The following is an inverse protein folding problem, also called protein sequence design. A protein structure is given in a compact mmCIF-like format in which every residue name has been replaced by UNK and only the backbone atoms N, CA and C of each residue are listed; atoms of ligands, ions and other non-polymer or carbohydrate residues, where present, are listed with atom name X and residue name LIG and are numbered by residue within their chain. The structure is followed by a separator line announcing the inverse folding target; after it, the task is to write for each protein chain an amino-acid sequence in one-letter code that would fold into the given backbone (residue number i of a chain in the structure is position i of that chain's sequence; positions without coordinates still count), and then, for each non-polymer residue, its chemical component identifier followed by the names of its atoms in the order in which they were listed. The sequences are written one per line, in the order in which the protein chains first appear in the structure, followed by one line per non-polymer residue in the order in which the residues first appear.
data_IF_171583361832
#
_entry.id   IF_171583361832
#
_cell.length_a   1.000
_cell.length_b   1.000
_cell.length_c   1.000
_cell.angle_alpha   90.00
_cell.angle_beta   90.00
_cell.angle_gamma   90.00
#
_symmetry.space_group_name_H-M   'P 1'
#
loop_
_entity.id
_entity.type
_entity.pdbx_description
1 polymer ?
#
# COMPACT_ATOMS: atom_id res chain seq x y z
N UNK A 1 -37.19 -51.96 16.98
CA UNK A 1 -37.23 -51.77 17.80
C UNK A 1 -35.49 -50.87 17.55
N UNK A 2 -36.39 -49.54 17.63
CA UNK A 2 -35.75 -48.27 17.71
C UNK A 2 -34.39 -48.08 18.81
N UNK A 3 -33.43 -47.23 17.86
CA UNK A 3 -33.30 -46.31 18.96
C UNK A 3 -32.48 -45.06 17.65
N UNK A 4 -32.56 -44.12 17.63
CA UNK A 4 -31.73 -43.32 16.58
C UNK A 4 -30.94 -42.29 17.81
N UNK A 5 -29.81 -41.71 17.64
CA UNK A 5 -28.91 -41.50 18.60
C UNK A 5 -28.41 -39.83 17.28
N UNK A 6 -28.82 -38.47 17.54
CA UNK A 6 -28.54 -36.92 17.05
C UNK A 6 -26.88 -37.14 17.56
N UNK A 7 -26.33 -36.57 17.06
CA UNK A 7 -25.19 -35.59 17.62
C UNK A 7 -25.26 -34.49 16.62
N UNK A 8 -25.79 -33.38 17.16
CA UNK A 8 -26.01 -31.87 16.52
C UNK A 8 -24.74 -31.54 16.57
N UNK A 9 -23.54 -30.87 16.29
CA UNK A 9 -22.88 -30.22 16.21
C UNK A 9 -23.00 -28.72 15.87
N UNK A 10 -23.23 -27.98 16.82
CA UNK A 10 -22.84 -26.36 17.08
C UNK A 10 -21.81 -25.60 16.84
N UNK A 11 -22.16 -25.22 15.47
CA UNK A 11 -20.89 -24.32 15.51
C UNK A 11 -20.93 -23.01 16.03
N UNK A 12 -19.82 -22.51 16.07
CA UNK A 12 -19.29 -21.48 16.67
C UNK A 12 -19.22 -19.78 16.44
N UNK A 13 -19.73 -19.31 17.01
CA UNK A 13 -20.43 -17.96 16.68
C UNK A 13 -19.48 -16.90 16.15
N UNK A 14 -18.89 -16.67 14.59
CA UNK A 14 -17.79 -15.49 14.70
C UNK A 14 -18.25 -14.17 15.10
N UNK A 15 -17.36 -13.99 15.97
CA UNK A 15 -17.20 -12.11 16.46
C UNK A 15 -16.81 -11.52 15.22
N UNK A 16 -18.02 -10.61 14.49
CA UNK A 16 -17.28 -9.56 13.48
C UNK A 16 -16.91 -7.85 14.13
N UNK A 17 -15.34 -8.15 14.15
CA UNK A 17 -14.84 -7.08 14.50
C UNK A 17 -15.30 -5.56 13.85
N UNK A 18 -16.24 -4.64 14.70
CA UNK A 18 -16.95 -3.61 14.02
C UNK A 18 -15.75 -2.38 13.50
N UNK A 19 -15.52 -2.34 12.06
CA UNK A 19 -14.82 -1.62 11.56
C UNK A 19 -14.97 -0.26 11.77
N UNK A 20 -14.06 0.35 12.26
CA UNK A 20 -14.51 2.48 12.58
C UNK A 20 -15.13 2.94 11.41
N UNK A 21 -16.29 3.64 11.72
CA UNK A 21 -16.77 4.28 10.86
C UNK A 21 -16.04 5.66 10.29
N UNK A 22 -15.91 5.57 8.85
CA UNK A 22 -14.86 6.89 8.36
C UNK A 22 -15.30 8.55 8.67
N UNK A 23 -14.87 9.16 9.23
CA UNK A 23 -15.24 10.62 9.51
C UNK A 23 -15.53 11.58 8.18
N UNK A 24 -16.14 11.54 8.32
CA UNK A 24 -16.96 12.94 7.01
C UNK A 24 -16.00 13.66 6.22
N UNK A 25 -15.09 13.54 5.00
CA UNK A 25 -14.54 14.44 4.47
C UNK A 25 -15.36 15.30 4.17
N UNK A 26 -15.35 17.04 4.06
CA UNK A 26 -15.74 17.87 4.06
C UNK A 26 -16.15 18.14 2.48
N UNK A 27 -17.47 18.32 1.95
CA UNK A 27 -17.50 18.47 0.80
C UNK A 27 -17.12 19.87 -0.47
N UNK A 28 -16.10 19.32 -1.07
CA UNK A 28 -15.81 20.55 -2.15
C UNK A 28 -16.67 20.31 -3.36
N UNK A 29 -17.75 21.26 -3.34
CA UNK A 29 -18.38 22.01 -4.59
C UNK A 29 -17.60 22.56 -5.47
N UNK A 30 -17.38 21.86 -6.40
CA UNK A 30 -16.50 22.67 -7.73
C UNK A 30 -17.65 23.65 -8.27
N UNK A 31 -17.79 25.00 -8.35
CA UNK A 31 -18.69 25.69 -8.83
C UNK A 31 -18.28 25.54 -10.46
N UNK A 32 -18.88 25.15 -11.26
CA UNK A 32 -18.76 25.19 -12.91
C UNK A 32 -18.54 26.08 -13.47
N UNK A 33 -17.15 26.79 -13.83
CA UNK A 33 -16.79 28.27 -14.38
C UNK A 33 -17.75 28.12 -15.48
N UNK A 34 -18.47 29.42 -15.86
CA UNK A 34 -19.15 29.39 -17.47
C UNK A 34 -17.99 29.47 -18.11
N UNK A 35 -18.01 28.73 -19.03
CA UNK A 35 -17.28 28.94 -20.63
C UNK A 35 -18.44 30.30 -21.36
N UNK A 36 -17.60 31.50 -21.26
CA UNK A 36 -18.03 32.76 -22.34
C UNK A 36 -16.95 32.19 -23.25
N UNK A 37 -16.96 32.17 -24.49
CA UNK A 37 -16.30 31.88 -25.25
C UNK A 37 -15.72 33.23 -26.06
N UNK A 38 -15.86 34.17 -25.40
CA UNK A 38 -15.43 36.12 -25.95
C UNK A 38 -14.46 37.01 -25.21
N UNK A 39 -13.07 36.14 -24.97
CA UNK A 39 -12.39 36.71 -24.64
C UNK A 39 -10.53 35.52 -24.34
N UNK A 40 -9.89 35.97 -25.54
CA UNK A 40 -8.32 35.59 -25.33
C UNK A 40 -7.37 36.76 -24.76
N UNK A 41 -7.21 36.83 -23.24
CA UNK A 41 -5.91 36.93 -22.15
C UNK A 41 -6.32 36.67 -20.99
N UNK A 42 -4.92 36.78 -20.48
CA UNK A 42 -4.83 36.30 -19.03
C UNK A 42 -5.16 37.62 -18.25
N UNK A 43 -5.94 37.73 -17.09
CA UNK A 43 -6.02 38.53 -15.84
C UNK A 43 -5.89 37.88 -14.96
N UNK A 44 -4.65 38.65 -14.64
CA UNK A 44 -3.58 38.17 -12.48
C UNK A 44 -4.66 38.35 -11.93
N UNK A 45 -4.67 37.26 -10.64
CA UNK A 45 -5.57 37.56 -9.76
C UNK A 45 -5.57 38.94 -8.90
N UNK A 46 -6.61 39.49 -8.66
CA UNK A 46 -6.86 40.63 -7.62
C UNK A 46 -7.32 39.56 -6.60
N UNK A 47 -6.64 39.74 -5.14
CA UNK A 47 -7.30 39.58 -3.78
C UNK A 47 -8.01 40.79 -3.63
N UNK A 48 -8.68 40.32 -2.74
CA UNK A 48 -10.13 42.09 -2.56
C UNK A 48 -10.05 40.96 -0.71
N UNK A 49 -9.50 42.07 -0.21
CA UNK A 49 -9.33 41.67 1.22
C UNK A 49 -10.52 42.53 1.78
N UNK A 50 -11.65 41.47 2.40
CA UNK A 50 -13.09 41.62 3.14
C UNK A 50 -12.67 42.80 4.31
N UNK A 51 -13.39 43.52 4.53
CA UNK A 51 -12.83 44.33 5.90
C UNK A 51 -14.24 44.60 6.95
N UNK A 52 -14.71 43.86 7.37
CA UNK A 52 -15.79 43.74 8.24
C UNK A 52 -15.66 43.44 9.48
N UNK A 53 -14.76 44.23 10.58
CA UNK A 53 -14.93 43.86 12.16
C UNK A 53 -15.97 44.45 12.75
N UNK A 54 -17.01 43.58 13.57
CA UNK A 54 -16.62 43.76 15.16
C UNK A 54 -17.51 43.18 15.51
N UNK A 55 -17.92 42.76 17.37
CA UNK A 55 -17.47 42.15 17.67
C UNK A 55 -17.09 41.31 18.63
N UNK A 56 -15.83 40.43 19.45
CA UNK A 56 -15.35 40.07 20.70
C UNK A 56 -16.13 38.92 20.96
N UNK A 57 -16.44 37.97 20.86
CA UNK A 57 -16.29 36.84 22.00
C UNK A 57 -15.30 36.37 22.15
N UNK A 58 -14.31 36.50 23.45
CA UNK A 58 -13.21 36.10 23.99
C UNK A 58 -13.59 34.53 24.02
N UNK A 59 -12.89 33.57 23.17
CA UNK A 59 -12.89 32.32 24.20
C UNK A 59 -11.99 32.28 25.44
N UNK A 60 -12.37 31.83 26.52
CA UNK A 60 -11.07 31.72 27.83
C UNK A 60 -10.51 30.41 27.12
N UNK A 61 -9.16 30.78 27.29
CA UNK A 61 -8.10 30.17 27.50
C UNK A 61 -7.95 28.86 28.21
N UNK A 62 -7.80 27.81 27.40
CA UNK A 62 -7.90 26.61 28.32
C UNK A 62 -6.56 26.54 28.59
N UNK A 63 -5.91 26.29 30.02
CA UNK A 63 -4.97 26.01 30.14
C UNK A 63 -3.98 24.80 29.19
N UNK A 64 -3.01 25.18 28.82
CA UNK A 64 -2.18 24.34 28.09
C UNK A 64 -1.36 23.80 29.49
N UNK A 65 -1.71 22.45 29.97
CA UNK A 65 -1.06 21.64 31.06
C UNK A 65 -0.25 20.83 30.26
N UNK A 66 0.98 21.41 30.40
CA UNK A 66 2.36 20.83 30.96
C UNK A 66 2.76 19.25 30.22
N UNK A 67 4.18 20.07 29.47
CA UNK A 67 5.18 19.48 29.03
C UNK A 67 6.11 18.57 30.43
N UNK A 68 5.23 17.35 31.35
CA UNK A 68 5.84 16.71 32.10
C UNK A 68 6.85 15.53 31.54
N UNK A 69 7.78 16.10 31.16
CA UNK A 69 8.76 14.96 31.64
C UNK A 69 8.76 13.87 31.43
N UNK A 70 8.94 12.77 30.27
CA UNK A 70 9.73 11.46 30.33
C UNK A 70 10.62 11.01 31.29
N UNK A 71 10.23 11.18 33.04
CA UNK A 71 11.58 10.95 33.43
C UNK A 71 12.37 9.52 33.46
N UNK A 72 13.55 9.30 33.04
CA UNK A 72 14.22 8.35 32.11
C UNK A 72 14.88 8.00 33.30
N UNK A 73 13.75 6.97 34.00
CA UNK A 73 14.12 5.79 34.81
C UNK A 73 15.00 4.53 33.74
N UNK A 74 16.46 5.17 33.60
CA UNK A 74 17.13 4.56 33.45
C UNK A 74 18.15 3.44 33.82
N UNK A 75 17.93 3.35 34.89
CA UNK A 75 18.88 2.57 36.22
C UNK A 75 18.22 1.34 36.29
N UNK A 76 16.87 0.72 35.64
CA UNK A 76 16.59 -0.34 36.53
C UNK A 76 16.35 -1.64 35.28
N UNK A 77 16.78 -1.09 34.17
CA UNK A 77 16.84 -1.61 32.89
C UNK A 77 18.39 -2.57 32.58
N UNK A 78 19.29 -2.22 33.11
CA UNK A 78 20.55 -2.75 32.86
C UNK A 78 21.11 -3.92 33.76
N UNK A 79 20.34 -4.47 35.03
CA UNK A 79 20.80 -5.18 36.05
C UNK A 79 20.24 -7.09 36.14
N UNK A 80 18.50 -6.74 34.97
CA UNK A 80 17.90 -7.71 34.85
C UNK A 80 18.59 -8.06 33.64
N UNK A 81 19.12 -7.95 32.82
CA UNK A 81 20.31 -8.11 31.54
C UNK A 81 21.48 -9.12 31.74
N UNK A 82 21.55 -9.06 32.67
CA UNK A 82 23.38 -10.05 32.83
C UNK A 82 23.27 -10.86 33.31
N UNK A 83 22.33 -11.62 33.93
CA UNK A 83 22.19 -13.03 34.59
C UNK A 83 21.51 -13.99 33.98
N UNK A 84 20.94 -13.77 32.64
CA UNK A 84 20.10 -14.84 32.08
C UNK A 84 21.18 -14.58 30.68
N UNK A 85 22.56 -15.04 30.67
CA UNK A 85 23.01 -15.77 29.61
C UNK A 85 24.27 -16.27 30.27
N UNK A 86 23.27 -18.14 30.07
CA UNK A 86 24.28 -18.93 29.05
C UNK A 86 24.01 -20.16 28.54
N UNK A 87 23.41 -19.74 26.71
CA UNK A 87 23.26 -21.38 26.19
C UNK A 87 23.33 -20.50 24.63
N UNK A 88 24.73 -20.13 23.86
CA UNK A 88 24.76 -20.17 23.02
C UNK A 88 24.79 -21.38 22.15
N UNK A 89 23.54 -21.93 22.38
CA UNK A 89 23.60 -23.05 21.15
C UNK A 89 23.30 -22.74 20.08
N UNK A 90 24.24 -22.08 19.01
CA UNK A 90 23.72 -21.82 17.73
C UNK A 90 23.35 -22.81 16.68
N UNK A 91 22.00 -23.23 17.05
CA UNK A 91 21.71 -24.27 16.15
C UNK A 91 21.11 -23.46 15.09
N UNK A 92 21.71 -22.87 14.22
CA UNK A 92 21.17 -22.49 12.69
C UNK A 92 20.57 -23.42 12.17
N UNK A 93 19.19 -23.34 12.63
CA UNK A 93 17.63 -23.95 12.21
C UNK A 93 17.39 -22.83 10.85
N UNK A 94 16.59 -23.73 10.06
CA UNK A 94 16.28 -22.92 8.54
C UNK A 94 15.31 -21.56 9.42
N UNK A 95 15.91 -20.21 8.67
CA UNK A 95 15.28 -19.36 9.46
C UNK A 95 14.43 -19.36 8.46
N UNK A 96 13.02 -19.08 8.49
CA UNK A 96 11.73 -19.03 8.08
C UNK A 96 11.85 -17.87 7.38
N UNK A 97 11.39 -17.56 6.00
CA UNK A 97 11.06 -16.52 5.25
C UNK A 97 10.56 -15.07 6.24
N UNK A 98 11.73 -14.23 6.51
CA UNK A 98 11.46 -12.38 6.86
C UNK A 98 10.11 -12.41 6.83
N UNK A 99 8.77 -12.01 7.07
CA UNK A 99 7.60 -11.45 6.88
C UNK A 99 7.78 -9.97 7.03
N UNK A 100 7.22 -9.66 5.39
CA UNK A 100 8.04 -7.93 5.56
C UNK A 100 8.98 -7.58 4.07
N UNK A 101 9.55 -8.15 4.07
CA UNK A 101 11.11 -8.34 3.19
C UNK A 101 10.39 -8.50 1.50
N UNK A 102 11.20 -8.46 0.56
CA UNK A 102 10.69 -8.58 -0.48
C UNK A 102 11.88 -10.27 -0.34
N UNK A 103 10.53 -10.80 -0.91
CA UNK A 103 11.02 -12.31 -1.13
C UNK A 103 11.21 -12.88 -2.27
N UNK A 104 12.46 -13.50 -2.82
CA UNK A 104 12.05 -14.69 -4.39
C UNK A 104 11.26 -15.55 -5.02
N UNK A 105 10.25 -15.39 -5.90
CA UNK A 105 9.33 -15.86 -6.88
C UNK A 105 10.40 -16.99 -7.01
N UNK A 106 9.65 -18.33 -6.31
CA UNK A 106 9.77 -19.98 -6.76
C UNK A 106 10.00 -19.93 -7.84
N UNK A 107 8.46 -19.95 -8.26
CA UNK A 107 8.25 -20.65 -9.94
C UNK A 107 7.38 -18.92 -10.62
N UNK A 108 8.57 -19.03 -11.65
CA UNK A 108 8.07 -17.60 -12.47
C UNK A 108 7.02 -17.68 -13.47
N UNK A 109 6.87 -19.29 -14.05
CA UNK A 109 6.03 -19.94 -14.50
C UNK A 109 4.64 -20.20 -13.96
N UNK A 110 4.35 -19.78 -12.97
CA UNK A 110 3.29 -19.71 -12.35
C UNK A 110 2.26 -19.30 -13.08
N UNK A 111 0.96 -19.11 -13.57
CA UNK A 111 -0.07 -18.62 -14.72
C UNK A 111 -0.12 -17.20 -13.39
N UNK A 112 -0.45 -16.87 -12.35
CA UNK A 112 -0.83 -15.75 -11.72
C UNK A 112 0.51 -15.12 -11.69
N UNK A 113 1.64 -15.62 -11.64
CA UNK A 113 3.17 -14.67 -12.01
C UNK A 113 3.24 -13.82 -13.37
N UNK A 114 2.47 -14.83 -14.54
CA UNK A 114 2.96 -14.81 -15.82
C UNK A 114 1.29 -13.22 -16.21
N UNK A 115 -0.02 -13.69 -15.53
CA UNK A 115 -0.88 -12.50 -15.80
C UNK A 115 -0.41 -11.21 -15.03
N UNK A 116 0.15 -11.35 -14.10
CA UNK A 116 0.80 -9.84 -13.74
C UNK A 116 1.65 -9.23 -14.24
N UNK A 117 2.28 -10.21 -15.11
CA UNK A 117 3.10 -9.68 -16.19
C UNK A 117 2.77 -9.13 -17.22
N UNK A 118 1.38 -10.09 -17.19
CA UNK A 118 0.74 -9.21 -18.62
C UNK A 118 0.27 -8.08 -18.66
N UNK A 119 -0.78 -7.76 -17.64
CA UNK A 119 -0.86 -7.38 -16.78
C UNK A 119 -0.28 -5.63 -16.89
N UNK A 120 1.19 -5.53 -16.37
CA UNK A 120 2.04 -4.65 -16.27
C UNK A 120 2.30 -4.24 -17.90
N UNK A 121 2.89 -4.77 -18.63
CA UNK A 121 2.85 -4.49 -20.27
C UNK A 121 1.67 -4.28 -20.88
N UNK A 122 0.50 -4.40 -20.50
CA UNK A 122 -0.84 -3.83 -20.85
C UNK A 122 -1.37 -2.29 -20.31
N UNK A 123 -0.99 -2.29 -19.53
CA UNK A 123 -1.02 -0.91 -18.72
C UNK A 123 0.16 0.02 -18.82
N UNK A 124 1.48 -0.35 -19.10
CA UNK A 124 2.70 0.42 -19.53
C UNK A 124 1.57 1.36 -21.38
N UNK A 125 1.45 0.49 -21.70
CA UNK A 125 1.32 0.64 -22.97
C UNK A 125 -0.20 1.51 -23.76
N UNK A 126 -1.20 1.24 -22.47
CA UNK A 126 -2.41 2.02 -21.92
C UNK A 126 -1.75 3.13 -21.88
N UNK A 127 -0.67 3.63 -20.80
CA UNK A 127 -0.62 4.62 -20.15
C UNK A 127 0.68 5.22 -21.03
N UNK A 128 1.57 4.82 -21.84
CA UNK A 128 2.97 5.43 -22.41
C UNK A 128 2.58 5.33 -24.38
N UNK A 129 1.48 4.71 -24.32
CA UNK A 129 0.66 4.99 -25.97
C UNK A 129 1.92 3.93 -26.80
N UNK A 130 3.09 3.26 -25.89
CA UNK A 130 3.62 2.09 -26.77
C UNK A 130 3.00 0.49 -27.49
N UNK A 131 3.79 -0.09 -27.86
CA UNK A 131 3.37 -1.17 -28.54
C UNK A 131 3.82 -2.58 -28.20
N UNK A 132 4.41 -2.74 -26.62
CA UNK A 132 4.82 -3.49 -26.31
C UNK A 132 4.60 -5.04 -26.13
N UNK A 133 5.50 -6.29 -26.82
CA UNK A 133 4.49 -7.07 -26.75
C UNK A 133 5.32 -8.20 -25.62
N UNK A 134 4.35 -8.31 -24.57
CA UNK A 134 5.12 -9.30 -23.55
C UNK A 134 5.29 -10.91 -23.98
N UNK A 135 6.37 -11.56 -23.46
CA UNK A 135 7.04 -12.81 -23.98
C UNK A 135 6.99 -14.00 -22.94
N UNK A 136 7.79 -13.05 -21.51
CA UNK A 136 7.84 -13.79 -20.48
C UNK A 136 8.23 -13.19 -18.97
N UNK A 137 8.21 -13.97 -17.73
CA UNK A 137 8.87 -13.55 -16.50
C UNK A 137 9.81 -14.20 -16.84
N UNK A 138 11.52 -13.49 -15.81
CA UNK A 138 12.74 -14.17 -16.10
C UNK A 138 13.19 -13.89 -14.82
N UNK A 139 12.83 -13.18 -14.13
CA UNK A 139 12.64 -13.23 -12.35
C UNK A 139 12.07 -12.04 -11.97
N UNK A 140 11.46 -12.28 -10.54
CA UNK A 140 10.60 -11.87 -9.69
C UNK A 140 10.92 -11.88 -8.26
N UNK A 141 10.36 -11.29 -7.64
CA UNK A 141 10.18 -10.90 -6.00
C UNK A 141 8.66 -11.09 -5.88
N UNK A 142 8.10 -11.22 -4.68
CA UNK A 142 7.20 -10.51 -3.74
C UNK A 142 6.90 -10.10 -2.40
N UNK A 143 6.53 -8.99 -2.12
CA UNK A 143 6.74 -7.82 -0.85
C UNK A 143 5.10 -7.92 -0.03
N UNK A 144 4.77 -8.48 1.08
CA UNK A 144 3.57 -8.39 1.62
C UNK A 144 3.32 -6.98 2.38
N UNK A 145 2.18 -6.09 1.78
CA UNK A 145 1.65 -5.08 2.26
C UNK A 145 0.52 -4.48 2.72
N UNK A 146 0.15 -3.58 2.69
CA UNK A 146 -1.84 -3.43 2.40
C UNK A 146 -2.07 -4.19 1.11
N UNK A 147 -1.66 -5.34 0.72
CA UNK A 147 -1.68 -6.19 -0.32
C UNK A 147 -0.37 -6.78 -0.64
N UNK A 148 0.43 -7.76 -2.46
CA UNK A 148 1.17 -7.99 -2.62
C UNK A 148 1.40 -6.80 -3.90
N UNK A 149 2.87 -6.75 -3.06
CA UNK A 149 4.02 -5.87 -4.45
C UNK A 149 4.47 -7.47 -5.30
N UNK A 150 4.41 -7.23 -6.45
CA UNK A 150 5.31 -7.75 -7.15
C UNK A 150 5.91 -7.10 -8.20
N UNK A 151 7.79 -7.47 -7.88
CA UNK A 151 8.35 -6.79 -8.33
C UNK A 151 9.19 -8.26 -9.72
N UNK A 152 8.75 -7.79 -11.00
CA UNK A 152 9.07 -9.00 -11.74
C UNK A 152 10.16 -7.77 -12.77
N UNK A 153 10.89 -8.98 -13.55
CA UNK A 153 11.59 -8.59 -14.29
C UNK A 153 10.82 -9.51 -15.68
N UNK A 154 10.40 -8.58 -16.66
CA UNK A 154 9.14 -8.91 -17.54
C UNK A 154 10.23 -8.65 -19.14
N UNK A 155 10.50 -9.90 -20.06
CA UNK A 155 10.53 -9.73 -21.40
C UNK A 155 9.91 -9.29 -22.18
N UNK A 156 9.69 -8.03 -23.23
CA UNK A 156 8.83 -7.63 -24.27
C UNK A 156 9.24 -7.49 -25.26
N UNK A 157 9.16 -7.79 -26.66
CA UNK A 157 9.40 -7.05 -27.66
C UNK A 157 8.62 -5.81 -28.65
N UNK A 158 9.74 -4.85 -28.64
CA UNK A 158 9.53 -3.56 -28.84
C UNK A 158 9.69 -3.88 -30.77
N UNK A 159 8.96 -3.06 -31.64
CA UNK A 159 9.39 -3.53 -33.27
C UNK A 159 10.08 -4.23 -33.89
N UNK A 160 10.22 -5.68 -32.39
CA UNK A 160 11.09 -6.86 -33.02
C UNK A 160 12.38 -6.98 -31.88
N UNK A 161 12.96 -5.63 -31.60
CA UNK A 161 13.75 -5.96 -30.43
C UNK A 161 13.61 -6.39 -29.32
N UNK A 162 14.21 -7.77 -28.33
CA UNK A 162 13.67 -8.01 -27.44
C UNK A 162 14.46 -7.05 -26.28
N UNK A 163 13.68 -6.58 -24.94
CA UNK A 163 14.34 -6.38 -24.11
C UNK A 163 13.52 -6.53 -22.72
N UNK A 164 14.76 -6.09 -21.43
CA UNK A 164 13.98 -6.55 -20.43
C UNK A 164 13.46 -5.21 -19.50
N UNK A 165 12.42 -5.59 -19.14
CA UNK A 165 11.86 -4.39 -18.03
C UNK A 165 12.09 -4.88 -16.90
N UNK A 166 11.80 -4.00 -15.70
CA UNK A 166 11.39 -4.00 -14.08
C UNK A 166 10.24 -3.71 -13.96
N UNK A 167 9.21 -4.52 -13.75
CA UNK A 167 7.77 -4.06 -13.60
C UNK A 167 7.21 -4.06 -11.89
N UNK A 168 6.97 -2.82 -11.13
CA UNK A 168 5.86 -2.80 -9.80
C UNK A 168 4.64 -3.33 -10.14
N UNK A 169 3.85 -4.21 -9.43
CA UNK A 169 2.65 -4.37 -9.53
C UNK A 169 1.85 -4.69 -8.44
N UNK A 170 1.40 -3.64 -7.46
CA UNK A 170 0.71 -3.44 -6.35
C UNK A 170 -0.81 -4.55 -6.90
N UNK A 171 -1.06 -5.82 -6.14
CA UNK A 171 -2.27 -6.41 -6.28
C UNK A 171 -3.24 -6.50 -4.61
N UNK A 172 -4.41 -6.32 -4.76
CA UNK A 172 -5.34 -6.67 -3.54
C UNK A 172 -6.34 -7.38 -3.80
N UNK A 173 -6.15 -9.06 -3.94
CA UNK A 173 -7.14 -9.69 -4.78
C UNK A 173 -8.45 -9.48 -4.12
N UNK A 174 -8.52 -9.22 -2.55
CA UNK A 174 -9.64 -9.21 -2.18
C UNK A 174 -10.65 -7.77 -2.65
N UNK A 175 -9.91 -7.31 -3.17
CA UNK A 175 -10.79 -5.82 -3.68
C UNK A 175 -10.35 -5.81 -5.21
N UNK A 176 -10.63 -6.96 -6.05
CA UNK A 176 -10.05 -6.85 -7.42
C UNK A 176 -9.36 -5.96 -7.86
N UNK A 177 -8.57 -5.65 -7.47
CA UNK A 177 -7.15 -4.40 -7.43
C UNK A 177 -6.26 -4.91 -7.94
N UNK A 178 -5.56 -4.48 -8.79
CA UNK A 178 -4.27 -4.26 -9.87
C UNK A 178 -3.53 -3.30 -10.24
N UNK A 179 -2.36 -2.64 -9.55
CA UNK A 179 -2.31 -0.99 -10.32
C UNK A 179 -0.63 -0.90 -10.70
N UNK A 180 -0.13 -0.78 -11.73
CA UNK A 180 1.16 -0.83 -12.03
C UNK A 180 1.82 0.51 -11.63
N UNK A 181 2.65 0.25 -10.97
CA UNK A 181 3.52 1.53 -9.65
C UNK A 181 4.44 2.01 -10.42
N UNK A 182 5.48 0.86 -11.43
CA UNK A 182 6.69 1.77 -11.76
C UNK A 182 6.69 0.29 -13.02
N UNK A 183 7.69 0.38 -14.04
CA UNK A 183 7.81 0.39 -15.25
C UNK A 183 8.63 1.05 -16.22
N UNK A 184 10.01 0.54 -15.43
CA UNK A 184 11.42 1.05 -16.24
C UNK A 184 12.02 -0.29 -17.24
N UNK A 185 12.88 0.20 -18.28
CA UNK A 185 13.68 -0.86 -18.67
C UNK A 185 15.21 -1.38 -17.83
N UNK A 186 15.43 -2.17 -17.61
CA UNK A 186 16.55 -2.67 -17.16
C UNK A 186 17.54 -2.69 -18.22
N UNK A 187 18.61 -2.71 -17.82
CA UNK A 187 19.89 -2.72 -18.67
C UNK A 187 20.43 -3.91 -18.78
N UNK A 188 21.34 -4.11 -19.84
CA UNK A 188 21.98 -5.95 -20.27
C UNK A 188 23.09 -5.92 -19.98
#
# INVERSE_FOLDING_TARGET
MSVHSWLSATAPKTVTPKTPSPKPYPCVTKIPHPTDSRYPRPATPIYTQSSNLSPLTTCPAQPVTENSTVTMKAQFFYLVTFLFLPIFSTAAGPRGPLVGGWQPIKNVKDPHVKEIGEFAVSEYNKASSASLKFQNVVKGETQVVSGTNYRLVVVAKDGGVTKNYQAIVWEKPWENFKKLTSFTPVEA
#
